data_IF_639450627384
#
_entry.id   IF_639450627384
#
_cell.length_a   1.000
_cell.length_b   1.000
_cell.length_c   1.000
_cell.angle_alpha   90.00
_cell.angle_beta   90.00
_cell.angle_gamma   90.00
#
_symmetry.space_group_name_H-M   'P 1'
#
loop_
_entity.id
_entity.type
_entity.pdbx_description
1 polymer ?
#
# COMPACT_ATOMS: atom_id res chain seq x y z
N UNK A 1 34.57 -0.66 2.66
CA UNK A 1 33.63 -0.91 3.85
C UNK A 1 33.69 0.27 4.88
N UNK A 2 32.73 1.06 5.30
CA UNK A 2 32.70 2.12 5.74
C UNK A 2 31.70 1.34 6.88
N UNK A 3 32.19 1.36 8.36
CA UNK A 3 31.40 0.90 9.22
C UNK A 3 30.86 2.33 9.81
N UNK A 4 29.42 2.39 9.14
CA UNK A 4 28.66 3.34 10.05
C UNK A 4 28.16 3.44 11.35
N UNK A 5 28.96 4.15 12.48
CA UNK A 5 28.35 3.62 13.56
C UNK A 5 27.15 4.60 14.31
N UNK A 6 26.31 3.28 14.41
CA UNK A 6 25.39 3.43 14.45
C UNK A 6 24.89 3.82 16.25
N UNK A 7 25.13 4.89 16.46
CA UNK A 7 24.95 5.18 18.22
C UNK A 7 23.26 5.33 17.99
N UNK A 8 22.62 4.69 18.92
CA UNK A 8 21.54 5.17 19.11
C UNK A 8 21.09 6.85 20.06
N UNK A 9 20.01 7.81 19.23
CA UNK A 9 20.35 9.15 19.10
C UNK A 9 19.53 8.96 20.81
N UNK A 10 20.07 9.14 21.92
CA UNK A 10 19.50 9.56 23.36
C UNK A 10 19.61 10.91 22.96
N UNK A 11 18.33 11.76 22.86
CA UNK A 11 17.75 13.27 22.80
C UNK A 11 16.98 13.62 21.73
N UNK A 12 15.82 12.36 21.43
CA UNK A 12 15.09 12.53 19.95
C UNK A 12 13.66 13.19 20.93
N UNK A 13 12.85 14.03 20.25
CA UNK A 13 11.78 14.78 20.60
C UNK A 13 10.52 14.71 19.85
N UNK A 14 9.61 13.88 20.69
CA UNK A 14 8.18 13.57 19.94
C UNK A 14 7.22 14.94 20.25
N UNK A 15 6.72 15.25 19.10
CA UNK A 15 5.64 16.45 18.92
C UNK A 15 4.35 16.32 18.19
N UNK A 16 3.19 16.41 18.16
CA UNK A 16 1.91 16.51 17.09
C UNK A 16 2.93 17.22 15.94
N UNK A 17 2.39 16.30 14.81
CA UNK A 17 2.57 16.92 13.60
C UNK A 17 1.71 17.58 13.39
N UNK A 18 2.60 18.44 12.50
CA UNK A 18 1.61 19.77 11.70
C UNK A 18 1.97 19.56 10.45
N UNK A 19 1.56 20.81 9.53
CA UNK A 19 1.36 21.05 7.78
C UNK A 19 2.77 21.42 8.06
N UNK A 20 3.88 21.95 8.83
CA UNK A 20 5.40 22.13 8.41
C UNK A 20 6.13 21.57 8.64
N UNK A 21 5.63 19.71 9.04
CA UNK A 21 6.42 18.42 9.46
C UNK A 21 6.49 17.90 8.39
N UNK A 22 4.58 17.69 7.48
CA UNK A 22 5.07 17.20 5.65
C UNK A 22 5.74 17.21 4.94
N UNK A 23 6.43 18.54 4.52
CA UNK A 23 7.89 18.31 4.05
C UNK A 23 9.07 17.41 4.04
N UNK A 24 9.09 17.84 5.22
CA UNK A 24 10.26 17.01 5.97
C UNK A 24 9.95 15.37 6.27
N UNK A 25 8.71 14.98 6.50
CA UNK A 25 8.31 13.68 6.42
C UNK A 25 8.08 12.84 4.77
N UNK A 26 7.83 13.73 3.99
CA UNK A 26 8.04 13.26 2.93
C UNK A 26 9.84 12.87 2.20
N UNK A 27 10.45 14.00 2.40
CA UNK A 27 12.04 13.73 2.27
C UNK A 27 12.33 12.71 3.28
N UNK A 28 12.47 12.46 4.95
CA UNK A 28 12.61 11.29 5.32
C UNK A 28 12.39 10.23 4.60
N UNK A 29 10.85 9.97 4.80
CA UNK A 29 10.40 8.43 3.57
C UNK A 29 11.11 8.39 2.31
N UNK A 30 11.54 9.08 1.45
CA UNK A 30 12.49 9.35 0.41
C UNK A 30 13.55 8.77 0.69
N UNK A 31 14.19 9.38 1.75
CA UNK A 31 15.74 9.55 1.67
C UNK A 31 16.42 8.34 2.73
N UNK A 32 15.18 8.09 3.86
CA UNK A 32 15.81 7.05 4.66
C UNK A 32 15.99 5.75 3.92
N UNK A 33 17.14 5.07 4.13
CA UNK A 33 17.47 3.78 3.53
C UNK A 33 16.74 2.65 4.48
N UNK A 34 15.92 1.58 3.87
CA UNK A 34 15.68 0.51 4.09
C UNK A 34 14.23 0.41 4.17
N UNK A 35 13.61 2.09 4.58
CA UNK A 35 12.08 2.04 4.69
C UNK A 35 11.71 1.73 3.14
N UNK A 36 10.63 0.78 3.54
CA UNK A 36 9.91 0.66 2.09
C UNK A 36 8.02 -0.19 2.81
N UNK A 37 7.25 0.28 1.47
CA UNK A 37 6.03 -0.16 1.50
C UNK A 37 5.02 0.70 0.85
N UNK A 38 3.88 0.71 1.47
CA UNK A 38 2.79 1.17 0.71
C UNK A 38 2.21 3.02 0.96
N UNK A 39 3.20 3.74 1.82
CA UNK A 39 3.20 4.53 2.77
C UNK A 39 3.98 5.38 1.90
N UNK A 40 4.50 5.79 1.01
CA UNK A 40 5.38 7.08 0.73
C UNK A 40 5.11 7.63 0.14
N UNK A 41 4.67 8.72 0.91
CA UNK A 41 4.15 9.97 0.21
C UNK A 41 5.48 10.54 -0.78
N UNK A 42 4.94 11.04 -2.40
CA UNK A 42 6.23 11.20 -3.36
C UNK A 42 6.03 13.41 -2.86
N UNK A 43 4.87 13.43 -1.86
CA UNK A 43 5.35 15.19 -1.48
C UNK A 43 4.88 14.87 -0.22
N UNK A 44 5.23 16.14 0.10
CA UNK A 44 4.26 16.79 1.91
C UNK A 44 2.44 17.00 1.11
N UNK A 45 2.17 16.96 0.14
CA UNK A 45 0.38 16.82 -0.05
C UNK A 45 -0.17 15.69 0.44
N UNK A 46 1.05 14.71 -0.11
CA UNK A 46 0.74 13.11 0.29
C UNK A 46 0.52 12.64 1.54
N UNK A 47 1.35 13.14 2.39
CA UNK A 47 1.83 13.37 3.83
C UNK A 47 0.27 13.92 4.47
N UNK A 48 0.02 14.63 3.51
CA UNK A 48 -1.28 15.46 4.23
C UNK A 48 -2.60 14.58 3.94
N UNK A 49 -2.66 13.97 2.89
CA UNK A 49 -3.97 13.30 2.89
C UNK A 49 -3.59 12.12 3.39
N UNK A 50 -2.56 11.34 3.22
CA UNK A 50 -2.13 10.06 4.58
C UNK A 50 -2.61 10.51 6.28
N UNK A 51 -2.34 12.09 6.59
CA UNK A 51 -2.98 12.43 7.89
C UNK A 51 -4.55 12.59 7.99
N UNK A 52 -4.83 13.16 6.72
CA UNK A 52 -6.13 13.32 6.76
C UNK A 52 -7.37 12.21 7.46
N UNK A 53 -8.19 12.86 8.19
CA UNK A 53 -8.75 11.66 8.90
C UNK A 53 -8.43 11.22 10.25
N UNK A 54 -7.29 11.75 10.94
CA UNK A 54 -6.67 11.27 11.84
C UNK A 54 -7.36 11.78 13.07
N UNK A 55 -6.92 10.80 14.18
CA UNK A 55 -7.87 11.59 15.62
C UNK A 55 -7.10 12.67 16.18
N UNK A 56 -7.55 13.62 16.33
CA UNK A 56 -7.05 15.19 16.42
C UNK A 56 -6.21 14.84 17.42
N UNK A 57 -4.60 15.55 16.82
CA UNK A 57 -3.16 14.79 17.57
C UNK A 57 -2.81 13.64 17.97
N UNK A 58 -3.32 12.95 17.01
CA UNK A 58 -2.63 11.49 17.39
C UNK A 58 -1.56 11.50 16.33
N UNK A 59 -1.47 11.82 15.25
CA UNK A 59 -0.07 12.13 14.01
C UNK A 59 0.82 12.73 15.10
N UNK A 60 2.01 12.01 15.37
CA UNK A 60 3.41 12.14 16.12
C UNK A 60 4.40 12.32 15.30
N UNK A 61 5.61 13.11 15.38
CA UNK A 61 6.87 12.89 14.66
C UNK A 61 7.42 13.01 15.62
N UNK A 62 8.68 12.53 15.26
CA UNK A 62 10.38 12.12 15.97
C UNK A 62 11.13 12.89 15.54
N UNK A 63 11.94 13.87 16.25
CA UNK A 63 12.58 14.30 15.54
C UNK A 63 14.26 13.64 16.40
N UNK A 64 15.19 14.30 15.52
CA UNK A 64 16.03 14.27 16.19
C UNK A 64 16.94 15.58 16.82
N UNK A 65 18.58 15.63 17.18
CA UNK A 65 18.79 16.92 17.90
C UNK A 65 18.84 17.75 17.03
N UNK A 66 18.93 17.31 15.46
CA UNK A 66 19.79 18.53 14.32
C UNK A 66 17.86 18.98 14.20
N UNK A 67 16.90 18.52 14.54
CA UNK A 67 15.44 18.78 14.17
C UNK A 67 15.14 18.05 13.02
N UNK A 68 15.81 17.25 12.58
CA UNK A 68 15.62 15.91 11.44
C UNK A 68 14.50 15.20 12.01
N UNK A 69 14.00 14.74 10.69
CA UNK A 69 12.79 13.68 10.89
C UNK A 69 13.06 12.19 10.97
N UNK A 70 13.02 11.70 12.12
CA UNK A 70 13.95 10.37 12.12
C UNK A 70 12.59 9.26 12.14
N UNK A 71 11.07 9.85 12.46
CA UNK A 71 10.32 8.50 12.61
C UNK A 71 8.89 9.50 12.19
N UNK A 72 7.57 8.88 12.25
CA UNK A 72 5.95 9.22 12.59
C UNK A 72 5.54 7.68 12.60
N UNK A 73 4.21 8.45 13.79
CA UNK A 73 3.37 7.32 14.09
C UNK A 73 1.46 8.72 13.84
N UNK A 74 0.68 7.76 13.00
CA UNK A 74 -0.49 8.17 13.20
C UNK A 74 -1.63 7.16 13.93
N UNK A 75 -2.78 7.91 14.12
CA UNK A 75 -4.01 6.83 14.76
C UNK A 75 -5.32 7.20 13.80
N UNK A 76 -5.30 6.39 12.70
CA UNK A 76 -6.61 7.21 11.78
C UNK A 76 -8.15 6.96 12.80
N UNK A 77 -9.04 7.46 12.19
CA UNK A 77 -11.02 7.54 12.90
C UNK A 77 -11.46 6.28 12.14
N UNK A 78 -12.09 5.54 12.28
CA UNK A 78 -12.76 4.27 11.36
C UNK A 78 -13.44 5.18 9.91
N UNK A 79 -12.77 4.76 9.02
CA UNK A 79 -13.71 5.12 7.51
C UNK A 79 -14.46 3.97 7.08
N UNK A 80 -14.72 2.65 7.55
CA UNK A 80 -15.66 2.21 6.82
C UNK A 80 -16.85 1.15 7.51
N UNK A 81 -17.42 0.56 6.90
CA UNK A 81 -18.53 -0.42 7.50
C UNK A 81 -18.11 -1.22 8.78
N UNK A 82 -16.54 -1.67 8.96
CA UNK A 82 -16.10 -2.57 10.18
C UNK A 82 -15.57 -1.57 11.44
N UNK A 83 -15.89 -1.56 12.38
CA UNK A 83 -14.96 -0.70 13.32
C UNK A 83 -13.37 -0.89 13.48
N UNK A 84 -13.16 -1.19 12.24
CA UNK A 84 -11.92 -0.81 12.36
C UNK A 84 -11.37 0.50 12.22
N UNK A 85 -10.01 0.53 13.17
CA UNK A 85 -8.94 2.02 13.11
C UNK A 85 -7.87 1.48 12.92
N UNK A 86 -7.30 2.38 11.63
CA UNK A 86 -5.62 2.00 11.41
C UNK A 86 -5.19 2.38 12.31
N UNK A 87 -3.38 2.52 12.32
CA UNK A 87 -2.21 3.21 12.83
C UNK A 87 -1.44 2.94 11.83
N UNK A 88 -0.44 3.80 11.59
CA UNK A 88 0.94 4.08 10.99
C UNK A 88 2.24 4.13 12.00
N UNK A 89 2.93 3.17 11.70
CA UNK A 89 3.77 3.30 12.61
C UNK A 89 5.06 3.18 11.35
N UNK A 90 5.89 4.36 11.48
CA UNK A 90 7.61 4.41 10.40
C UNK A 90 8.54 5.19 11.06
N UNK A 91 9.66 4.34 11.41
CA UNK A 91 10.98 4.68 12.46
C UNK A 91 11.89 4.20 11.51
N UNK A 92 13.12 5.72 11.24
CA UNK A 92 14.06 5.16 10.82
C UNK A 92 15.24 4.31 11.49
N UNK A 93 16.11 3.34 10.94
CA UNK A 93 16.91 2.70 11.69
C UNK A 93 17.60 2.95 13.07
N UNK A 94 18.12 4.39 13.34
CA UNK A 94 18.84 4.55 14.50
C UNK A 94 18.00 5.10 15.60
N UNK A 95 16.55 5.13 15.37
CA UNK A 95 15.20 4.93 16.63
C UNK A 95 15.86 3.78 17.74
N UNK A 96 16.10 4.31 18.82
CA UNK A 96 16.05 3.38 19.98
C UNK A 96 14.69 2.56 20.47
N UNK A 97 14.81 1.61 20.43
CA UNK A 97 13.87 0.72 20.70
C UNK A 97 12.74 1.18 21.84
N UNK A 98 13.63 1.57 22.64
CA UNK A 98 12.46 2.43 24.11
C UNK A 98 12.04 3.02 23.56
N UNK A 99 12.34 4.15 22.53
CA UNK A 99 11.60 5.13 22.14
C UNK A 99 10.40 4.58 21.33
N UNK A 100 10.93 3.80 20.49
CA UNK A 100 9.74 3.05 19.68
C UNK A 100 8.84 2.53 20.59
N UNK A 101 9.19 1.61 21.15
CA UNK A 101 8.08 0.93 22.28
C UNK A 101 7.05 2.14 22.82
N UNK A 102 7.71 3.22 23.40
CA UNK A 102 7.13 4.09 23.99
C UNK A 102 5.64 4.91 23.28
N UNK A 103 6.48 5.22 21.86
CA UNK A 103 5.36 5.42 20.52
C UNK A 103 4.33 4.43 20.75
N UNK A 104 4.62 3.66 20.45
CA UNK A 104 3.66 2.76 20.17
C UNK A 104 2.57 2.07 20.82
N UNK A 105 3.15 2.14 22.18
CA UNK A 105 2.31 2.17 23.59
C UNK A 105 1.70 3.57 23.67
N UNK A 106 1.54 4.44 23.40
CA UNK A 106 1.03 5.90 23.99
C UNK A 106 -0.29 5.99 22.61
N UNK A 107 0.01 5.03 21.13
CA UNK A 107 -0.87 5.15 19.95
C UNK A 107 -1.83 4.36 20.17
N UNK A 108 -1.30 2.95 20.97
CA UNK A 108 -1.94 1.59 21.49
C UNK A 108 -2.85 1.79 22.46
N UNK A 109 -2.72 2.59 23.39
CA UNK A 109 -3.59 3.28 24.51
C UNK A 109 -4.40 4.25 24.21
N UNK A 110 -4.07 5.06 23.41
CA UNK A 110 -4.81 6.16 22.71
C UNK A 110 -5.75 5.09 22.35
N UNK A 111 -5.73 4.59 21.09
CA UNK A 111 -7.17 3.99 20.47
C UNK A 111 -7.98 3.26 21.50
N UNK A 112 -7.52 2.85 22.33
CA UNK A 112 -8.12 2.34 23.29
C UNK A 112 -9.10 2.76 24.47
N UNK A 113 -8.68 4.16 24.26
CA UNK A 113 -9.68 5.50 25.22
C UNK A 113 -10.64 6.23 23.99
N UNK A 114 -10.43 6.01 22.82
CA UNK A 114 -11.12 6.83 21.41
C UNK A 114 -11.93 5.92 20.84
N UNK A 115 -11.72 4.78 20.64
CA UNK A 115 -12.53 3.53 20.27
C UNK A 115 -13.64 2.78 20.65
N UNK A 116 -14.67 2.54 20.07
CA UNK A 116 -16.08 1.94 20.62
C UNK A 116 -15.34 0.62 21.09
N UNK A 117 -16.16 0.00 21.80
CA UNK A 117 -15.49 -1.55 22.84
C UNK A 117 -15.16 -2.84 21.63
N UNK A 118 -16.51 -2.64 20.45
CA UNK A 118 -16.67 -3.72 19.73
C UNK A 118 -15.51 -3.38 18.19
N UNK A 119 -14.32 -2.43 18.43
CA UNK A 119 -13.54 -1.51 17.34
C UNK A 119 -12.31 -2.57 17.78
N UNK A 120 -11.40 -2.56 16.11
CA UNK A 120 -9.78 -2.91 16.55
C UNK A 120 -8.74 -2.48 15.61
N UNK A 121 -7.83 -2.38 16.31
CA UNK A 121 -6.58 -1.59 15.60
C UNK A 121 -5.84 -2.84 14.79
N UNK A 122 -6.19 -2.40 13.66
CA UNK A 122 -4.99 -3.02 12.10
C UNK A 122 -3.68 -2.25 12.20
N UNK A 123 -2.98 -2.44 11.76
CA UNK A 123 -1.07 -2.23 11.45
C UNK A 123 -1.06 -3.24 10.48
N UNK A 124 -0.84 -2.26 9.57
CA UNK A 124 -0.23 -3.05 8.16
C UNK A 124 1.66 -2.24 8.01
N UNK A 125 2.09 -3.42 8.59
CA UNK A 125 3.31 -2.83 8.45
C UNK A 125 4.62 -3.76 8.21
N UNK A 126 6.04 -3.21 7.64
CA UNK A 126 6.83 -4.27 7.22
C UNK A 126 7.91 -4.76 7.93
N UNK A 127 8.77 -5.91 7.37
CA UNK A 127 9.37 -6.55 8.07
C UNK A 127 10.66 -5.53 8.34
N UNK A 128 10.86 -4.89 7.90
CA UNK A 128 11.87 -3.34 7.83
C UNK A 128 11.30 -3.03 9.12
N UNK A 129 10.38 -2.70 10.40
CA UNK A 129 10.17 -2.06 10.88
C UNK A 129 10.40 -3.06 12.70
N UNK A 130 11.03 -4.16 12.49
CA UNK A 130 11.06 -4.68 13.63
C UNK A 130 10.98 -4.58 15.21
N UNK A 131 11.34 -3.52 15.68
CA UNK A 131 11.07 -3.07 16.79
C UNK A 131 9.84 -2.25 17.36
N UNK A 132 9.17 -1.73 16.48
CA UNK A 132 7.70 -1.63 16.23
C UNK A 132 6.68 -2.75 16.81
N UNK A 133 7.09 -3.77 15.76
CA UNK A 133 6.66 -5.27 15.61
C UNK A 133 6.46 -5.67 16.78
N UNK A 134 7.46 -5.73 17.50
CA UNK A 134 7.92 -6.53 18.70
C UNK A 134 6.98 -5.53 19.75
N UNK A 135 7.18 -4.27 20.08
CA UNK A 135 6.26 -3.06 20.71
C UNK A 135 4.61 -3.41 20.44
N UNK A 136 3.99 -3.94 19.62
CA UNK A 136 3.00 -4.04 19.09
C UNK A 136 2.38 -5.41 19.84
N UNK A 137 3.61 -6.74 19.73
CA UNK A 137 3.14 -8.41 20.02
C UNK A 137 3.30 -7.91 21.70
N UNK A 138 4.15 -7.08 22.39
CA UNK A 138 3.67 -6.83 24.36
C UNK A 138 2.80 -6.21 24.11
N UNK A 139 1.98 -5.45 23.36
CA UNK A 139 0.50 -4.68 23.34
C UNK A 139 -0.50 -5.61 23.46
N UNK A 140 -0.08 -6.81 22.91
CA UNK A 140 -1.30 -7.66 22.77
C UNK A 140 -1.94 -8.26 21.05
N UNK A 141 -0.49 -7.64 20.15
CA UNK A 141 -1.37 -7.83 19.21
C UNK A 141 -1.01 -9.09 18.49
N UNK A 142 -1.76 -9.73 17.70
CA UNK A 142 -1.62 -10.92 17.03
C UNK A 142 -1.63 -10.76 15.84
N UNK A 143 -1.02 -11.41 14.74
CA UNK A 143 -0.56 -11.45 13.10
C UNK A 143 -1.76 -11.82 12.75
N UNK A 144 -2.89 -11.28 12.00
CA UNK A 144 -3.68 -11.76 10.98
C UNK A 144 -3.50 -12.22 9.72
N UNK A 145 -2.21 -11.24 9.01
CA UNK A 145 -1.55 -11.84 7.80
C UNK A 145 -0.22 -11.60 7.48
N UNK A 146 -0.13 -12.51 6.40
CA UNK A 146 1.27 -12.16 6.15
C UNK A 146 0.94 -11.68 4.69
N UNK A 147 1.83 -10.39 4.22
CA UNK A 147 1.57 -10.49 2.26
C UNK A 147 3.09 -9.90 2.39
N UNK A 148 3.14 -10.54 0.74
CA UNK A 148 4.57 -10.36 0.16
C UNK A 148 5.06 -9.22 -0.90
N UNK A 149 5.46 -8.31 -0.74
CA UNK A 149 5.63 -7.43 -2.15
C UNK A 149 6.52 -8.10 -2.74
N UNK A 150 6.48 -8.04 -4.25
CA UNK A 150 7.21 -8.72 -5.26
C UNK A 150 7.72 -7.61 -6.33
N UNK A 151 8.70 -7.81 -7.05
CA UNK A 151 8.92 -6.31 -8.25
C UNK A 151 9.15 -7.36 -9.64
N UNK A 152 9.08 -6.44 -10.40
CA UNK A 152 9.68 -7.45 -11.65
C UNK A 152 10.58 -6.01 -12.57
N UNK A 153 11.38 -6.36 -13.05
CA UNK A 153 12.20 -5.66 -14.04
C UNK A 153 11.62 -5.42 -15.33
N UNK A 154 11.38 -4.66 -16.05
CA UNK A 154 10.75 -4.42 -16.80
C UNK A 154 11.65 -4.00 -18.55
N UNK A 155 13.00 -3.75 -18.12
CA UNK A 155 14.25 -3.68 -19.08
C UNK A 155 14.28 -4.79 -19.97
N UNK A 156 14.33 -6.06 -19.91
CA UNK A 156 13.96 -7.01 -20.90
C UNK A 156 12.48 -7.12 -22.00
N UNK A 157 11.69 -6.45 -21.79
CA UNK A 157 10.32 -6.45 -21.92
C UNK A 157 10.24 -6.04 -23.28
N UNK A 158 9.97 -6.57 -24.22
CA UNK A 158 9.78 -6.05 -25.67
C UNK A 158 8.25 -5.38 -25.78
N UNK A 159 8.24 -3.88 -26.09
CA UNK A 159 7.13 -3.05 -26.33
C UNK A 159 6.15 -3.81 -27.55
N UNK A 160 6.84 -4.27 -28.39
CA UNK A 160 5.96 -4.93 -29.64
C UNK A 160 5.32 -6.15 -29.65
N UNK A 161 5.70 -7.23 -28.74
CA UNK A 161 5.33 -8.39 -27.97
C UNK A 161 4.33 -7.64 -27.10
N UNK A 162 4.29 -6.94 -25.69
CA UNK A 162 3.28 -6.44 -24.89
C UNK A 162 2.29 -5.80 -26.07
N UNK A 163 2.57 -5.05 -26.94
CA UNK A 163 1.30 -4.58 -27.42
C UNK A 163 0.61 -5.32 -28.35
N UNK A 164 0.87 -6.52 -29.40
CA UNK A 164 0.57 -7.90 -29.52
C UNK A 164 -0.24 -8.61 -28.70
N UNK A 165 -0.25 -8.66 -27.74
CA UNK A 165 -0.42 -9.12 -26.40
C UNK A 165 -2.16 -9.48 -26.53
N UNK A 166 -3.08 -10.11 -26.39
CA UNK A 166 -4.20 -10.36 -26.99
C UNK A 166 -5.13 -11.90 -26.47
N UNK A 167 -6.36 -11.37 -26.24
CA UNK A 167 -7.42 -12.61 -26.24
C UNK A 167 -8.68 -12.29 -27.12
N UNK A 168 -9.19 -13.20 -27.89
CA UNK A 168 -9.76 -13.23 -28.88
C UNK A 168 -11.46 -13.05 -28.08
N UNK A 169 -12.28 -11.98 -28.39
CA UNK A 169 -13.34 -11.17 -27.72
C UNK A 169 -13.28 -10.85 -26.43
N UNK A 170 -11.75 -9.91 -26.36
CA UNK A 170 -11.72 -9.24 -25.03
C UNK A 170 -11.06 -7.95 -25.48
N UNK A 171 -11.30 -6.55 -25.60
CA UNK A 171 -11.09 -5.38 -25.03
C UNK A 171 -10.58 -5.02 -24.45
N UNK A 172 -9.48 -4.73 -24.05
CA UNK A 172 -8.70 -3.34 -23.04
C UNK A 172 -8.93 -2.16 -23.06
N UNK A 173 -9.44 -1.82 -21.97
CA UNK A 173 -9.94 -0.05 -22.12
C UNK A 173 -9.02 0.86 -21.32
N UNK A 174 -8.07 1.67 -21.64
CA UNK A 174 -7.60 2.56 -20.62
C UNK A 174 -8.86 3.56 -19.95
N UNK A 175 -8.24 3.33 -18.88
CA UNK A 175 -9.32 4.39 -17.72
C UNK A 175 -10.09 5.53 -17.89
N UNK A 176 -9.73 6.41 -19.37
CA UNK A 176 -10.64 7.19 -19.55
C UNK A 176 -11.35 6.87 -20.35
N UNK A 177 -11.56 6.09 -21.41
CA UNK A 177 -12.39 5.05 -22.30
C UNK A 177 -13.30 4.50 -21.09
N UNK A 178 -13.12 3.38 -20.33
CA UNK A 178 -13.75 3.21 -18.72
C UNK A 178 -14.76 4.09 -18.21
N UNK A 179 -14.31 5.30 -17.85
CA UNK A 179 -14.90 6.51 -17.77
C UNK A 179 -16.06 7.04 -18.83
N UNK A 180 -15.57 7.10 -20.07
CA UNK A 180 -16.32 7.72 -20.80
C UNK A 180 -17.56 6.58 -21.72
N UNK A 181 -16.94 5.47 -21.26
CA UNK A 181 -18.37 4.12 -21.82
C UNK A 181 -18.89 3.84 -20.77
N UNK A 182 -19.10 4.42 -19.82
CA UNK A 182 -20.15 3.88 -18.71
C UNK A 182 -19.33 3.00 -17.84
N UNK A 183 -18.15 1.72 -17.70
CA UNK A 183 -18.05 1.18 -17.15
C UNK A 183 -17.62 1.46 -15.99
N UNK A 184 -17.73 2.18 -15.28
CA UNK A 184 -17.13 2.50 -13.84
C UNK A 184 -17.60 1.78 -12.83
N UNK A 185 -18.91 1.66 -12.58
CA UNK A 185 -19.85 1.20 -11.62
C UNK A 185 -19.39 -0.40 -12.19
N UNK A 186 -19.29 -0.99 -13.39
CA UNK A 186 -19.00 -2.32 -13.56
C UNK A 186 -17.92 -2.32 -12.83
N UNK A 187 -16.96 -2.27 -12.96
CA UNK A 187 -15.36 -2.51 -12.57
C UNK A 187 -15.53 -2.13 -11.30
N UNK A 188 -16.16 -1.05 -10.13
CA UNK A 188 -16.04 -1.43 -9.13
C UNK A 188 -16.97 -2.64 -8.31
N UNK A 189 -18.48 -2.93 -9.05
CA UNK A 189 -18.96 -4.08 -8.60
C UNK A 189 -17.94 -5.71 -8.77
N UNK A 190 -17.32 -5.58 -9.93
CA UNK A 190 -16.43 -6.74 -10.29
C UNK A 190 -14.85 -6.78 -9.07
N UNK A 191 -14.60 -5.45 -8.36
CA UNK A 191 -13.42 -4.90 -7.52
C UNK A 191 -14.40 -5.49 -6.37
N UNK A 192 -15.79 -4.66 -5.88
CA UNK A 192 -16.10 -5.52 -4.74
C UNK A 192 -16.08 -7.05 -4.59
N UNK A 193 -16.72 -7.63 -5.63
CA UNK A 193 -16.83 -9.22 -6.16
C UNK A 193 -15.77 -9.89 -5.85
N UNK A 194 -14.31 -9.37 -6.64
CA UNK A 194 -13.55 -9.90 -6.42
C UNK A 194 -12.74 -10.42 -4.83
N UNK A 195 -12.81 -9.17 -4.27
CA UNK A 195 -11.93 -8.64 -2.86
C UNK A 195 -12.94 -8.81 -1.69
N UNK A 196 -14.59 -9.32 -2.01
CA UNK A 196 -15.56 -9.56 -0.68
C UNK A 196 -15.07 -10.53 0.17
N UNK A 197 -14.20 -12.05 -0.51
CA UNK A 197 -13.68 -12.93 -0.22
C UNK A 197 -12.33 -11.98 0.26
N UNK A 198 -11.37 -11.62 0.01
CA UNK A 198 -10.41 -11.20 0.14
C UNK A 198 -10.13 -10.75 1.71
N UNK A 199 -8.88 -11.35 2.45
CA UNK A 199 -8.61 -10.37 4.03
C UNK A 199 -8.94 -9.00 4.05
N UNK A 200 -9.16 -8.78 4.92
CA UNK A 200 -9.17 -7.31 5.66
C UNK A 200 -10.77 -6.46 4.55
N UNK A 201 -11.29 -7.00 4.44
CA UNK A 201 -12.65 -6.79 3.42
C UNK A 201 -12.38 -5.51 2.42
N UNK A 202 -11.21 -5.71 1.74
CA UNK A 202 -10.24 -4.88 1.09
C UNK A 202 -11.41 -4.25 -0.01
N UNK A 203 -12.60 -4.86 0.01
CA UNK A 203 -13.99 -4.45 -1.20
C UNK A 203 -14.09 -3.08 -0.48
N UNK A 204 -13.97 -2.30 -2.07
CA UNK A 204 -14.34 -0.37 -1.57
C UNK A 204 -16.04 -0.61 -1.83
N UNK A 205 -16.55 -0.06 -0.54
CA UNK A 205 -17.95 0.35 -0.43
C UNK A 205 -18.04 1.47 -1.72
N UNK A 206 -19.19 2.57 -1.86
CA UNK A 206 -19.44 3.24 -2.59
C UNK A 206 -18.54 4.85 -2.91
N UNK A 207 -18.71 5.04 -1.25
CA UNK A 207 -18.00 6.01 -0.56
C UNK A 207 -15.76 5.69 -0.80
N UNK A 208 -15.71 4.81 -0.41
CA UNK A 208 -14.10 4.24 -0.30
C UNK A 208 -13.73 4.04 -2.14
N UNK A 209 -14.82 4.08 -2.78
CA UNK A 209 -14.30 3.91 -4.47
C UNK A 209 -14.07 5.37 -4.63
N UNK A 210 -15.22 5.98 -4.18
CA UNK A 210 -14.70 7.39 -4.93
C UNK A 210 -13.80 8.07 -4.07
N UNK A 211 -13.54 8.08 -3.39
CA UNK A 211 -11.93 8.63 -2.55
C UNK A 211 -10.87 8.25 -3.05
N UNK A 212 -10.82 6.80 -3.20
CA UNK A 212 -10.21 6.42 -3.97
C UNK A 212 -9.80 6.73 -5.55
N UNK A 213 -10.72 6.85 -6.49
CA UNK A 213 -10.66 7.14 -7.52
C UNK A 213 -10.21 8.99 -7.30
N UNK A 214 -9.93 9.32 -6.55
CA UNK A 214 -9.73 10.91 -6.14
C UNK A 214 -8.57 10.93 -5.61
N UNK A 215 -8.05 10.19 -5.09
CA UNK A 215 -7.18 9.96 -4.40
C UNK A 215 -5.73 10.16 -5.05
N UNK A 216 -4.71 11.06 -4.41
CA UNK A 216 -3.32 10.91 -5.06
C UNK A 216 -3.07 9.91 -5.40
N UNK A 217 -3.19 8.69 -4.76
CA UNK A 217 -2.34 7.59 -5.58
C UNK A 217 -2.41 6.78 -6.45
N UNK A 218 -4.20 7.27 -6.52
CA UNK A 218 -5.13 6.52 -7.96
C UNK A 218 -3.76 7.50 -9.72
N UNK A 219 -3.55 6.47 -10.03
CA UNK A 219 -2.96 6.88 -11.25
C UNK A 219 -3.79 6.20 -12.60
N UNK A 220 -4.92 7.40 -12.98
CA UNK A 220 -5.67 6.64 -14.38
C UNK A 220 -4.87 6.03 -15.46
N UNK A 221 -4.03 6.67 -15.93
CA UNK A 221 -2.90 5.98 -16.65
C UNK A 221 -2.38 4.59 -16.71
N UNK A 222 -2.41 3.99 -15.50
CA UNK A 222 -1.99 2.69 -14.92
C UNK A 222 -3.58 1.76 -14.32
N UNK A 223 -4.39 2.57 -14.68
CA UNK A 223 -5.81 1.40 -14.66
C UNK A 223 -6.32 1.81 -15.54
N UNK A 224 -7.20 -0.05 -16.17
CA UNK A 224 -7.72 -0.62 -17.68
C UNK A 224 -8.76 -1.21 -16.67
N UNK A 225 -9.57 -1.71 -17.93
CA UNK A 225 -10.56 -2.67 -17.75
C UNK A 225 -10.64 -3.55 -19.00
N UNK A 226 -10.86 -5.09 -18.65
CA UNK A 226 -11.07 -6.01 -19.72
C UNK A 226 -12.56 -5.96 -20.27
N UNK A 227 -13.19 -5.47 -21.29
CA UNK A 227 -14.25 -6.40 -21.60
C UNK A 227 -14.83 -6.89 -22.50
N UNK A 228 -15.76 -8.06 -22.39
CA UNK A 228 -15.71 -9.11 -23.08
C UNK A 228 -16.80 -8.42 -24.89
N UNK A 229 -17.29 -9.24 -26.02
CA UNK A 229 -18.03 -8.54 -26.78
C UNK A 229 -19.21 -8.65 -26.54
N UNK A 230 -19.63 -9.08 -25.21
CA UNK A 230 -21.19 -8.50 -24.75
C UNK A 230 -21.46 -6.85 -23.94
N UNK A 231 -20.15 -6.22 -23.96
CA UNK A 231 -19.91 -4.98 -23.05
C UNK A 231 -20.09 -4.92 -21.48
N UNK A 232 -19.54 -6.68 -21.27
CA UNK A 232 -19.18 -6.88 -19.58
C UNK A 232 -17.95 -6.71 -19.08
N UNK A 233 -17.68 -5.98 -17.94
CA UNK A 233 -16.63 -5.66 -17.60
C UNK A 233 -15.89 -7.57 -16.91
N UNK A 234 -15.18 -7.72 -17.31
CA UNK A 234 -14.65 -9.55 -16.82
C UNK A 234 -12.98 -8.71 -16.01
N UNK A 235 -12.17 -7.99 -16.31
CA UNK A 235 -11.22 -8.24 -15.69
C UNK A 235 -10.88 -6.43 -15.21
N UNK A 236 -10.05 -6.32 -14.33
CA UNK A 236 -9.64 -4.56 -14.49
C UNK A 236 -8.18 -4.96 -13.51
N UNK A 237 -7.44 -3.80 -14.12
CA UNK A 237 -6.42 -3.57 -13.13
C UNK A 237 -6.36 -1.74 -12.84
N UNK A 238 -6.67 -1.51 -11.31
CA UNK A 238 -6.31 0.08 -10.77
C UNK A 238 -4.82 -0.23 -10.25
N UNK A 239 -3.77 1.55 -10.49
CA UNK A 239 -2.24 1.31 -10.48
C UNK A 239 -2.22 2.55 -9.60
N UNK A 240 -1.04 2.52 -9.27
CA UNK A 240 -0.40 4.11 -8.84
C UNK A 240 0.90 3.56 -9.40
N UNK A 241 2.02 5.03 -8.96
CA UNK A 241 3.10 5.07 -9.27
C UNK A 241 3.81 5.55 -7.93
N UNK A 242 5.04 4.62 -7.96
CA UNK A 242 6.16 4.54 -6.60
C UNK A 242 7.06 5.49 -7.10
N UNK A 243 7.79 5.99 -6.47
CA UNK A 243 9.24 6.85 -6.48
C UNK A 243 10.36 5.97 -5.17
N UNK A 244 10.94 5.36 -5.58
CA UNK A 244 12.00 4.89 -4.21
C UNK A 244 13.22 5.63 -4.63
N UNK A 245 14.29 5.92 -3.31
CA UNK A 245 15.59 6.04 -3.55
C UNK A 245 15.96 7.57 -3.90
N UNK A 246 16.90 8.06 -4.20
CA UNK A 246 17.59 9.34 -4.46
C UNK A 246 18.48 9.28 -5.29
N UNK A 247 19.08 10.35 -6.33
CA UNK A 247 20.10 10.71 -7.52
C UNK A 247 20.33 9.13 -7.89
N UNK A 248 21.42 8.61 -8.48
CA UNK A 248 21.86 7.42 -8.82
C UNK A 248 20.86 5.88 -8.72
N UNK A 249 20.25 5.43 -7.79
CA UNK A 249 19.38 4.56 -6.91
C UNK A 249 17.89 5.27 -6.86
N UNK A 250 17.63 5.91 -7.65
CA UNK A 250 15.97 6.41 -7.71
C UNK A 250 15.19 5.33 -8.97
N UNK A 251 14.12 4.24 -8.43
CA UNK A 251 13.50 3.71 -8.78
C UNK A 251 12.01 4.54 -8.95
N UNK A 252 11.89 4.13 -10.01
CA UNK A 252 10.20 4.53 -10.36
C UNK A 252 9.15 3.12 -10.95
N UNK A 253 8.37 3.13 -10.70
CA UNK A 253 7.84 1.62 -10.96
C UNK A 253 6.34 1.80 -10.46
N UNK A 254 5.73 1.34 -11.51
CA UNK A 254 3.91 0.94 -11.70
C UNK A 254 3.74 -0.47 -10.66
N UNK A 255 3.25 0.37 -9.47
CA UNK A 255 2.32 -0.46 -8.77
C UNK A 255 0.91 -0.70 -8.95
N UNK A 256 0.95 -2.12 -9.24
CA UNK A 256 -0.80 -3.09 -9.18
C UNK A 256 -1.42 -2.90 -7.92
N UNK A 257 -2.23 -1.87 -7.87
CA UNK A 257 -2.77 -1.77 -6.61
C UNK A 257 -4.33 -2.69 -6.33
N UNK A 258 -4.69 -3.04 -7.24
CA UNK A 258 -5.79 -4.03 -7.33
C UNK A 258 -5.47 -4.65 -8.53
N UNK A 259 -5.38 -5.77 -8.92
CA UNK A 259 -6.08 -6.85 -9.93
C UNK A 259 -7.02 -7.84 -9.91
N UNK A 260 -8.28 -7.69 -10.62
CA UNK A 260 -9.35 -8.76 -10.28
C UNK A 260 -9.78 -8.83 -11.71
N UNK A 261 -10.13 -10.38 -11.52
CA UNK A 261 -10.76 -11.21 -12.73
C UNK A 261 -11.85 -11.73 -12.31
N UNK A 262 -13.27 -11.90 -13.14
CA UNK A 262 -14.52 -12.33 -13.06
C UNK A 262 -14.35 -13.99 -12.56
N UNK A 263 -15.12 -14.59 -12.05
CA UNK A 263 -14.63 -16.11 -11.60
C UNK A 263 -14.24 -16.96 -12.87
N UNK A 264 -15.76 -17.06 -13.66
CA UNK A 264 -15.83 -17.63 -15.30
C UNK A 264 -14.62 -17.31 -16.40
N UNK A 265 -14.10 -16.25 -16.00
CA UNK A 265 -12.97 -15.50 -16.79
C UNK A 265 -11.72 -16.09 -16.17
N UNK A 266 -11.86 -16.42 -14.37
CA UNK A 266 -10.17 -17.02 -14.26
C UNK A 266 -9.69 -18.66 -14.87
N UNK A 267 -8.16 -18.29 -14.98
CA UNK A 267 -7.21 -19.86 -15.28
C UNK A 267 -7.67 -19.39 -16.72
N UNK A 268 -7.72 -18.25 -17.28
CA UNK A 268 -7.76 -18.18 -19.10
C UNK A 268 -6.78 -17.22 -19.73
N UNK A 269 -5.89 -16.83 -18.62
CA UNK A 269 -4.44 -15.70 -19.37
C UNK A 269 -5.29 -14.32 -18.92
N UNK A 270 -6.73 -13.79 -18.63
CA UNK A 270 -6.77 -12.42 -18.46
C UNK A 270 -5.94 -12.07 -17.74
N UNK A 271 -5.88 -12.28 -16.37
CA UNK A 271 -4.77 -11.68 -15.64
C UNK A 271 -3.42 -11.30 -15.83
N UNK A 272 -3.20 -12.37 -16.63
CA UNK A 272 -1.46 -12.31 -17.82
C UNK A 272 -1.57 -11.12 -18.54
N UNK A 273 -2.67 -10.91 -19.29
CA UNK A 273 -2.98 -10.22 -20.58
C UNK A 273 -2.97 -8.59 -19.86
N UNK A 274 -3.85 -7.92 -18.60
CA UNK A 274 -3.87 -6.65 -17.91
C UNK A 274 -2.29 -6.71 -17.66
N UNK A 275 -1.79 -7.79 -16.68
CA UNK A 275 -0.41 -7.21 -16.42
C UNK A 275 0.54 -7.16 -17.79
N UNK A 276 0.59 -7.73 -18.64
CA UNK A 276 1.76 -7.27 -19.63
C UNK A 276 0.91 -5.77 -20.10
N UNK A 277 -0.24 -5.75 -20.54
CA UNK A 277 -0.81 -4.63 -20.91
C UNK A 277 -0.45 -3.13 -19.76
N UNK A 278 -0.02 -3.61 -18.16
CA UNK A 278 0.21 -2.33 -17.39
C UNK A 278 1.88 -2.23 -17.69
N UNK A 279 2.68 -3.42 -18.04
CA UNK A 279 4.07 -3.22 -18.21
C UNK A 279 4.10 -2.21 -19.16
N UNK A 280 3.13 -2.10 -20.62
CA UNK A 280 3.54 -1.81 -21.91
C UNK A 280 3.16 0.01 -21.87
N UNK A 281 2.09 0.09 -20.48
CA UNK A 281 2.16 1.17 -20.51
C UNK A 281 2.86 2.00 -19.24
N UNK A 282 3.47 1.01 -18.55
CA UNK A 282 4.96 1.59 -17.76
C UNK A 282 6.05 1.71 -18.93
N UNK A 283 6.39 1.32 -19.27
CA UNK A 283 7.43 1.26 -20.53
C UNK A 283 7.40 2.26 -20.97
N UNK A 284 6.42 3.01 -21.68
CA UNK A 284 5.72 3.86 -22.77
C UNK A 284 6.26 5.43 -21.85
N UNK A 285 6.18 5.36 -20.00
CA UNK A 285 6.46 6.43 -19.21
C UNK A 285 7.66 6.55 -18.68
N UNK A 286 8.61 5.80 -18.78
CA UNK A 286 9.79 5.16 -18.68
C UNK A 286 9.99 4.74 -17.42
N UNK A 287 8.86 3.80 -17.03
CA UNK A 287 8.66 3.50 -15.75
C UNK A 287 9.78 1.73 -16.08
N UNK A 288 10.90 1.11 -15.15
CA UNK A 288 11.26 0.17 -15.60
C UNK A 288 11.16 -1.08 -14.74
N UNK A 289 10.15 -0.72 -13.79
CA UNK A 289 9.94 -1.54 -12.78
C UNK A 289 8.20 -1.70 -12.16
N UNK A 290 7.80 -2.95 -12.46
CA UNK A 290 6.40 -2.95 -12.27
C UNK A 290 6.55 -4.17 -10.39
N UNK A 291 5.73 -3.68 -9.39
CA UNK A 291 5.78 -4.23 -8.03
C UNK A 291 3.81 -3.93 -8.25
N UNK A 292 3.86 -5.24 -6.95
CA UNK A 292 2.64 -5.62 -6.28
C UNK A 292 2.71 -5.96 -5.06
N UNK A 293 1.68 -6.11 -3.88
CA UNK A 293 1.80 -7.01 -3.07
C UNK A 293 0.61 -8.41 -2.99
N UNK A 294 1.02 -9.40 -3.04
CA UNK A 294 0.01 -10.07 -2.47
C UNK A 294 0.13 -11.04 -1.09
N UNK A 295 -1.01 -11.33 -0.48
CA UNK A 295 -1.61 -12.45 0.53
C UNK A 295 -0.85 -13.53 0.67
N UNK A 296 0.28 -14.09 1.06
CA UNK A 296 0.50 -15.51 1.39
C UNK A 296 -0.35 -16.20 1.21
N UNK A 297 -1.98 -16.32 1.44
CA UNK A 297 -2.52 -17.63 2.10
C UNK A 297 -3.91 -17.30 1.21
N UNK A 298 -3.28 -16.38 -0.19
CA UNK A 298 -4.64 -15.73 -1.15
C UNK A 298 -4.93 -17.32 -2.13
N UNK A 299 -6.63 -17.91 -1.95
CA UNK A 299 -6.93 -19.11 -2.37
C UNK A 299 -6.85 -18.88 -3.24
N UNK A 300 -6.48 -17.94 -4.68
CA UNK A 300 -6.59 -17.90 -6.26
C UNK A 300 -4.94 -18.28 -6.77
N UNK A 301 -3.68 -18.69 -5.91
CA UNK A 301 -2.67 -19.06 -5.89
C UNK A 301 -2.08 -17.92 -7.10
N UNK A 302 -2.45 -16.85 -6.98
CA UNK A 302 -2.02 -15.36 -7.91
C UNK A 302 -0.56 -15.60 -7.89
N UNK A 303 0.11 -15.85 -6.39
CA UNK A 303 1.75 -15.78 -6.40
C UNK A 303 2.34 -16.77 -7.30
N UNK A 304 1.90 -18.03 -7.92
CA UNK A 304 2.18 -18.62 -9.16
C UNK A 304 2.51 -17.88 -10.43
N UNK A 305 1.02 -17.61 -10.74
CA UNK A 305 1.19 -16.64 -11.72
C UNK A 305 2.07 -15.43 -11.61
N UNK A 306 2.05 -14.89 -10.75
CA UNK A 306 3.47 -13.35 -10.51
C UNK A 306 4.64 -13.61 -11.05
N UNK A 307 5.05 -15.10 -10.01
CA UNK A 307 6.49 -15.99 -10.41
C UNK A 307 6.93 -16.16 -11.35
N UNK A 308 5.82 -16.94 -12.28
CA UNK A 308 5.99 -17.20 -13.57
C UNK A 308 6.03 -16.17 -14.54
N UNK A 309 5.39 -14.89 -14.71
CA UNK A 309 5.81 -13.62 -15.07
C UNK A 309 7.08 -12.82 -14.89
N UNK A 310 7.84 -13.45 -13.58
CA UNK A 310 9.23 -12.75 -13.26
C UNK A 310 9.29 -12.20 -12.26
N UNK A 311 8.15 -11.77 -11.66
CA UNK A 311 7.97 -11.34 -10.48
C UNK A 311 9.14 -11.99 -9.26
N UNK A 312 9.66 -11.41 -8.70
CA UNK A 312 10.40 -11.80 -7.91
C UNK A 312 10.05 -11.43 -5.91
N UNK A 313 9.96 -11.63 -4.70
CA UNK A 313 9.66 -11.78 -4.17
C UNK A 313 10.75 -10.78 -3.19
N UNK A 314 10.49 -9.45 -2.55
CA UNK A 314 11.80 -8.44 -2.35
C UNK A 314 11.46 -8.11 -0.77
N UNK A 315 10.46 -8.19 0.08
CA UNK A 315 9.69 -7.94 0.80
C UNK A 315 8.72 -8.63 2.09
N UNK A 316 8.44 -8.75 3.35
CA UNK A 316 7.53 -9.34 3.75
C UNK A 316 6.96 -7.93 4.30
N UNK A 317 5.21 -8.51 4.67
CA UNK A 317 4.46 -7.31 5.20
C UNK A 317 3.76 -7.99 5.77
N UNK A 318 3.12 -7.05 7.54
CA UNK A 318 2.06 -8.04 8.04
C UNK A 318 1.06 -7.32 8.25
N UNK A 319 0.00 -8.03 8.64
CA UNK A 319 -1.14 -7.09 8.99
C UNK A 319 -1.40 -7.57 10.81
N UNK A 320 -1.15 -6.62 11.02
CA UNK A 320 -1.43 -6.91 13.09
C UNK A 320 -3.09 -6.62 13.54
N UNK A 321 -3.26 -7.74 14.34
CA UNK A 321 -4.33 -6.55 15.16
C UNK A 321 -4.55 -6.78 16.90
N UNK A 322 -5.03 -5.45 16.99
CA UNK A 322 -5.20 -5.54 18.93
C UNK A 322 -6.82 -5.12 18.99
N UNK A 323 -7.89 -6.05 19.87
CA UNK A 323 -8.89 -5.60 19.74
C UNK A 323 -9.23 -4.41 20.87
N UNK A 324 -10.05 -4.18 21.06
CA UNK A 324 -10.23 -2.66 22.18
C UNK A 324 -10.63 -3.28 23.29
N UNK A 325 -11.83 -4.03 23.68
CA UNK A 325 -11.95 -5.27 24.74
C UNK A 325 -10.77 -6.70 24.69
N UNK A 326 -9.97 -6.93 25.43
CA UNK A 326 -9.90 -8.81 25.11
C UNK A 326 -10.52 -9.30 25.29
N UNK A 327 -11.52 -10.25 24.06
CA UNK A 327 -12.30 -11.26 24.60
C UNK A 327 -12.07 -12.38 25.69
N UNK A 328 -12.45 -12.21 26.78
CA UNK A 328 -12.40 -12.94 27.97
C UNK A 328 -13.14 -14.29 27.39
#
# INVERSE_FOLDING_TARGET
MTLTDHRPTTGAAVSPATARDYPLIADFLATTPGLAGRKFAADSRDVAEQFDGVYPGSAVVLRGESDEVLGYAALHRPDGAEPEVLADFVFGPSVAHVTIETIVGDTVDRFRRVAPADAYLRVYIGADQPAAIEALVHRGARRERQFVATRKSLLGEDPGTLAAAHIDGLRILPWTEVISGGYAEQVRQLQFDTFSEHFGNMSKTPQRWEHHLHSRAFTPDFSIAAVDDGDVVVGYVLGSTYTTGVGADQEHSAHTDYIGVRRDRRTRGTGELLLRKIWLAALRRGLTVASLGTDIDNASRAHELYRRLGYLAVRDQYAYRIDAEERR
#
